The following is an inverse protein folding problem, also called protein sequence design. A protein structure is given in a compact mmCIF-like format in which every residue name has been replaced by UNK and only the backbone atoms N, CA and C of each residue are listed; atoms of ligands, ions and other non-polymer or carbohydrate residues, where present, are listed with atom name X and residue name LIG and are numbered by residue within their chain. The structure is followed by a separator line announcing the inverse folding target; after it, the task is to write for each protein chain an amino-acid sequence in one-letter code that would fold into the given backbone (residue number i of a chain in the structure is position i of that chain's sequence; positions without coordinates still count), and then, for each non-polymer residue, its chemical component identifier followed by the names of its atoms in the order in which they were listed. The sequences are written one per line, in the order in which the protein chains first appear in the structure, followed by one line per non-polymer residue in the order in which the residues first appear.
data_IF_764207165544
#
_entry.id   IF_764207165544
#
_cell.length_a   1.000
_cell.length_b   1.000
_cell.length_c   1.000
_cell.angle_alpha   90.00
_cell.angle_beta   90.00
_cell.angle_gamma   90.00
#
_symmetry.space_group_name_H-M   'P 1'
#
loop_
_entity.id
_entity.type
_entity.pdbx_description
1 polymer ?
#
# COMPACT_ATOMS: atom_id res chain seq x y z
N UNK A 1 -2.85 -12.92 21.55
CA UNK A 1 -3.20 -11.39 21.60
C UNK A 1 -4.75 -10.75 21.21
N UNK A 2 -4.88 -9.55 21.55
CA UNK A 2 -6.35 -8.80 22.09
C UNK A 2 -7.14 -9.18 20.47
N UNK A 3 -6.51 -9.70 19.28
CA UNK A 3 -7.21 -9.72 18.28
C UNK A 3 -8.23 -12.02 18.16
N UNK A 4 -7.39 -12.69 19.22
CA UNK A 4 -7.69 -13.72 19.66
C UNK A 4 -8.82 -13.79 20.51
N UNK A 5 -8.94 -12.91 21.49
CA UNK A 5 -9.71 -12.60 22.42
C UNK A 5 -11.12 -12.23 22.25
N UNK A 6 -11.64 -11.43 20.54
CA UNK A 6 -12.20 -10.82 20.08
C UNK A 6 -13.18 -11.97 18.97
N UNK A 7 -11.96 -13.23 19.29
CA UNK A 7 -13.21 -14.27 18.01
C UNK A 7 -14.16 -15.32 18.96
N UNK A 8 -13.63 -15.08 20.24
CA UNK A 8 -14.35 -16.09 21.39
C UNK A 8 -16.06 -16.32 21.32
N UNK A 9 -16.98 -14.87 21.39
CA UNK A 9 -18.00 -14.56 21.91
C UNK A 9 -19.23 -14.22 20.80
N UNK A 10 -20.17 -15.11 20.40
CA UNK A 10 -21.22 -14.83 19.52
C UNK A 10 -22.25 -13.87 19.56
N UNK A 11 -22.38 -13.08 20.22
CA UNK A 11 -22.79 -12.02 20.28
C UNK A 11 -22.23 -10.64 20.60
N UNK A 12 -20.70 -10.95 20.51
CA UNK A 12 -19.36 -9.37 20.52
C UNK A 12 -18.48 -9.69 19.27
N UNK A 13 -19.21 -10.47 18.11
CA UNK A 13 -19.08 -10.07 16.80
C UNK A 13 -18.65 -8.45 16.40
N UNK A 14 -18.33 -8.01 16.84
CA UNK A 14 -17.26 -6.69 16.10
C UNK A 14 -17.19 -7.58 14.71
N UNK A 15 -17.92 -7.83 13.67
CA UNK A 15 -17.09 -8.38 12.38
C UNK A 15 -16.21 -7.11 11.78
N UNK A 16 -14.67 -7.41 11.88
CA UNK A 16 -13.74 -6.55 11.35
C UNK A 16 -14.03 -6.45 9.98
N UNK A 17 -14.10 -5.46 9.37
CA UNK A 17 -14.22 -5.02 8.33
C UNK A 17 -13.12 -4.54 8.00
N UNK A 18 -12.81 -3.58 6.34
CA UNK A 18 -11.61 -3.06 6.09
C UNK A 18 -11.55 -2.17 6.77
N UNK A 19 -12.75 -1.28 7.70
CA UNK A 19 -12.52 0.22 8.13
C UNK A 19 -11.33 -0.06 9.43
N UNK A 20 -11.61 -0.79 10.08
CA UNK A 20 -10.41 -1.31 11.48
C UNK A 20 -8.80 -1.40 10.89
N UNK A 21 -9.37 -1.87 10.40
CA UNK A 21 -7.49 -2.11 9.30
C UNK A 21 -6.97 -1.09 8.96
N UNK A 22 -7.58 -0.43 7.85
CA UNK A 22 -7.82 0.91 7.81
C UNK A 22 -6.73 2.32 8.37
N UNK A 23 -7.50 2.31 9.96
CA UNK A 23 -7.36 3.07 10.64
C UNK A 23 -6.20 2.52 11.06
N UNK A 24 -5.63 1.29 11.55
CA UNK A 24 -4.13 1.08 12.50
C UNK A 24 -3.32 1.27 11.35
N UNK A 25 -3.28 0.62 9.79
CA UNK A 25 -2.91 1.08 8.74
C UNK A 25 -1.97 2.98 9.17
N UNK A 26 -3.28 3.59 9.19
CA UNK A 26 -3.30 4.57 9.21
C UNK A 26 -2.24 5.25 10.03
N UNK A 27 -2.91 4.80 11.51
CA UNK A 27 -1.83 5.16 12.64
C UNK A 27 -0.64 4.62 12.96
N UNK A 28 -0.15 3.91 11.72
CA UNK A 28 1.42 3.27 11.51
C UNK A 28 1.74 4.51 10.90
N UNK A 29 1.20 4.67 9.73
CA UNK A 29 1.74 5.03 8.77
C UNK A 29 2.28 6.78 8.95
N UNK A 30 1.32 7.46 9.85
CA UNK A 30 1.34 8.88 10.53
C UNK A 30 2.49 8.99 11.84
N UNK A 31 3.34 7.54 12.08
CA UNK A 31 4.68 7.63 12.48
C UNK A 31 5.90 8.04 11.82
N UNK A 32 5.63 9.15 11.65
CA UNK A 32 7.55 10.14 10.73
C UNK A 32 8.31 10.04 10.83
N UNK A 33 9.21 9.08 10.51
CA UNK A 33 10.81 8.85 10.85
C UNK A 33 11.13 7.44 11.94
N UNK A 34 9.89 7.12 12.03
CA UNK A 34 9.84 6.23 13.72
C UNK A 34 9.92 4.56 12.68
N UNK A 35 11.44 4.69 12.76
CA UNK A 35 11.59 3.34 12.41
C UNK A 35 10.80 1.91 12.81
N UNK A 36 10.52 1.04 11.47
CA UNK A 36 9.45 -0.32 11.95
C UNK A 36 7.98 0.72 11.56
N UNK A 37 7.59 1.50 11.17
CA UNK A 37 6.12 1.69 11.51
C UNK A 37 5.93 1.72 9.42
N UNK A 38 6.58 1.76 8.54
CA UNK A 38 6.47 1.44 7.33
C UNK A 38 5.83 -0.05 7.01
N UNK A 39 6.46 -0.65 7.72
CA UNK A 39 6.60 -2.26 8.02
C UNK A 39 5.82 -2.65 8.51
N UNK A 40 5.26 -2.63 10.10
CA UNK A 40 3.91 -2.79 10.36
C UNK A 40 2.76 -2.25 9.69
N UNK A 41 2.91 -1.32 8.76
CA UNK A 41 1.71 -0.96 7.97
C UNK A 41 1.51 -1.66 6.56
N UNK A 42 2.58 -2.28 5.97
CA UNK A 42 2.49 -3.35 5.24
C UNK A 42 1.91 -4.72 5.67
N UNK A 43 2.56 -4.89 6.87
CA UNK A 43 1.96 -6.47 7.36
C UNK A 43 0.90 -6.27 7.41
N UNK A 44 -0.26 -4.81 8.28
CA UNK A 44 -1.40 -5.14 8.17
C UNK A 44 -2.01 -5.08 6.82
N UNK A 45 -1.11 -4.83 6.01
CA UNK A 45 -2.05 -4.64 4.48
C UNK A 45 -1.79 -6.13 3.69
N UNK A 46 -0.79 -7.07 4.03
CA UNK A 46 -0.73 -8.08 3.44
C UNK A 46 -1.26 -9.53 4.48
N UNK A 47 -1.58 -8.88 5.85
CA UNK A 47 -3.00 -9.69 6.60
C UNK A 47 -3.86 -9.88 6.24
N UNK A 48 -4.61 -8.33 5.74
CA UNK A 48 -5.53 -8.10 5.27
C UNK A 48 -6.28 -8.81 3.79
N UNK A 49 -4.90 -9.10 2.97
CA UNK A 49 -4.97 -9.54 1.89
C UNK A 49 -5.10 -11.22 2.21
N UNK A 50 -4.58 -11.84 3.00
CA UNK A 50 -4.53 -13.31 3.56
C UNK A 50 -6.01 -13.64 4.10
N UNK A 51 -6.85 -12.82 4.65
CA UNK A 51 -7.93 -13.06 5.65
C UNK A 51 -8.76 -12.91 3.87
N UNK A 52 -8.82 -12.01 2.83
CA UNK A 52 -9.35 -11.75 1.90
C UNK A 52 -9.26 -12.90 1.06
N UNK A 53 -8.04 -13.43 0.60
CA UNK A 53 -7.88 -14.73 0.47
C UNK A 53 -8.26 -16.29 0.88
N UNK A 54 -8.48 -15.99 2.02
CA UNK A 54 -8.91 -17.43 3.12
C UNK A 54 -10.36 -17.26 3.17
N UNK A 55 -10.94 -16.59 2.06
CA UNK A 55 -12.48 -16.58 2.39
C UNK A 55 -13.78 -15.39 2.56
N UNK A 56 -12.82 -14.37 3.61
CA UNK A 56 -13.74 -13.64 4.57
C UNK A 56 -13.65 -12.27 3.50
N UNK A 57 -14.44 -12.19 2.68
CA UNK A 57 -14.48 -11.06 1.75
C UNK A 57 -15.05 -9.63 2.60
N UNK A 58 -15.00 -9.71 3.66
CA UNK A 58 -15.83 -8.37 4.66
C UNK A 58 -13.87 -7.63 5.17
N UNK A 59 -13.08 -8.04 4.74
CA UNK A 59 -11.98 -7.37 4.75
C UNK A 59 -10.76 -7.26 3.82
N UNK A 60 -11.36 -6.82 2.84
CA UNK A 60 -10.13 -6.68 1.79
C UNK A 60 -9.69 -5.47 1.58
N UNK A 61 -8.14 -5.36 1.23
CA UNK A 61 -7.63 -4.15 0.56
C UNK A 61 -8.47 -3.79 -0.40
N UNK A 62 -7.93 -2.08 -0.37
CA UNK A 62 -8.80 -1.18 -1.36
C UNK A 62 -7.33 -0.07 -1.65
N UNK A 63 -8.07 0.65 -2.83
CA UNK A 63 -7.39 1.52 -3.06
C UNK A 63 -6.49 2.33 -1.75
N UNK A 64 -7.51 2.89 -1.01
CA UNK A 64 -7.16 3.52 0.09
C UNK A 64 -6.38 2.92 1.22
N UNK A 65 -6.26 1.56 1.66
CA UNK A 65 -5.51 0.71 2.28
C UNK A 65 -4.03 0.76 1.66
N UNK A 66 -3.94 0.75 0.30
CA UNK A 66 -2.47 0.63 -0.50
C UNK A 66 -2.06 1.88 -0.62
N UNK A 67 -2.60 3.24 -0.76
CA UNK A 67 -2.09 4.37 -0.56
C UNK A 67 -1.39 4.95 0.73
N UNK A 68 -1.85 4.37 1.66
CA UNK A 68 -1.75 4.53 2.98
C UNK A 68 -0.41 3.96 3.53
N UNK A 69 -0.19 2.84 2.92
CA UNK A 69 0.83 2.21 2.84
C UNK A 69 1.81 2.76 2.28
N UNK A 70 2.11 3.22 1.48
CA UNK A 70 3.10 3.75 0.35
C UNK A 70 2.80 5.20 1.02
N UNK A 71 2.42 5.96 1.80
CA UNK A 71 2.50 7.14 2.41
C UNK A 71 3.08 6.72 3.79
N UNK A 72 3.32 5.54 4.01
CA UNK A 72 4.16 5.12 5.16
C UNK A 72 5.17 5.17 4.60
N UNK A 73 5.84 4.46 3.98
CA UNK A 73 7.07 3.93 3.37
C UNK A 73 7.68 5.28 2.87
N UNK A 74 6.92 6.33 2.21
CA UNK A 74 7.28 8.06 1.37
C UNK A 74 7.83 8.45 2.78
N UNK A 75 6.66 8.52 4.49
CA UNK A 75 7.45 9.03 5.20
C UNK A 75 8.11 9.05 5.96
N UNK A 76 8.86 7.27 5.90
CA UNK A 76 10.21 6.54 6.29
C UNK A 76 11.46 6.49 4.97
N UNK A 77 11.15 7.38 3.89
CA UNK A 77 11.79 7.49 2.91
C UNK A 77 13.25 8.24 3.15
N UNK A 78 14.15 7.80 3.85
CA UNK A 78 15.29 8.29 4.21
C UNK A 78 16.59 7.26 3.13
N UNK A 79 16.48 6.78 2.82
CA UNK A 79 16.81 5.55 1.58
C UNK A 79 16.69 5.03 0.37
N UNK A 80 17.25 4.95 -0.19
CA UNK A 80 16.46 3.73 -1.53
C UNK A 80 15.80 2.92 -1.30
N UNK A 81 16.17 2.19 -0.06
CA UNK A 81 15.41 0.98 -0.06
C UNK A 81 13.82 1.47 0.45
N UNK A 82 14.06 2.00 1.32
CA UNK A 82 12.32 2.93 1.54
C UNK A 82 11.49 3.23 0.37
N UNK A 83 12.44 3.69 -0.36
CA UNK A 83 11.65 4.04 -1.76
C UNK A 83 11.42 3.10 -2.92
N UNK A 84 12.16 2.18 -2.64
CA UNK A 84 12.01 0.92 -3.54
C UNK A 84 11.05 0.27 -3.09
N UNK A 85 10.52 -0.15 -1.41
CA UNK A 85 9.34 -0.69 -1.10
C UNK A 85 8.26 -0.22 -1.42
N UNK A 86 8.12 1.07 -1.35
CA UNK A 86 6.79 1.80 -2.02
C UNK A 86 6.26 1.95 -3.42
N UNK A 87 8.12 2.01 -4.35
CA UNK A 87 7.73 1.30 -5.68
C UNK A 87 6.85 -0.48 -6.24
N UNK A 88 7.49 -1.06 -5.41
CA UNK A 88 7.21 -2.70 -5.18
C UNK A 88 5.63 -3.15 -4.70
N UNK A 89 5.33 -2.04 -3.74
CA UNK A 89 3.44 -1.90 -3.37
C UNK A 89 2.97 -1.17 -4.48
N UNK A 90 3.10 -0.26 -5.12
CA UNK A 90 2.89 0.06 -6.38
C UNK A 90 2.32 -0.86 -7.58
N UNK A 91 3.89 -0.95 -7.86
CA UNK A 91 3.45 -2.67 -9.20
C UNK A 91 2.31 -3.49 -9.00
N UNK A 92 2.42 -3.95 -7.11
CA UNK A 92 1.50 -4.73 -6.85
C UNK A 92 0.45 -4.66 -6.86
N UNK A 93 0.26 -3.22 -6.32
CA UNK A 93 -1.37 -2.43 -6.67
C UNK A 93 -1.93 -2.57 -8.21
N UNK A 94 -0.37 -2.34 -9.00
CA UNK A 94 -1.20 -2.01 -10.41
C UNK A 94 -1.72 -3.67 -11.34
N UNK A 95 -0.84 -4.72 -10.62
CA UNK A 95 -1.27 -5.81 -10.91
C UNK A 95 -2.59 -6.42 -10.50
N UNK A 96 -2.75 -6.13 -9.48
CA UNK A 96 -3.68 -6.71 -9.29
C UNK A 96 -5.06 -5.68 -9.80
N UNK A 97 -4.61 -4.23 -10.27
CA UNK A 97 -5.58 -4.02 -10.69
C UNK A 97 -5.60 -4.34 -12.38
N UNK A 98 -5.13 -5.07 -12.80
CA UNK A 98 -4.93 -5.86 -14.03
C UNK A 98 -5.48 -7.17 -14.07
N UNK A 99 -5.26 -7.97 -12.72
CA UNK A 99 -6.38 -8.78 -12.68
C UNK A 99 -7.59 -8.61 -12.09
N UNK A 100 -7.78 -7.47 -12.91
CA UNK A 100 -9.89 -7.34 -12.45
C UNK A 100 -10.21 -7.54 -10.92
N UNK A 101 -9.23 -6.80 -10.33
CA UNK A 101 -9.71 -6.59 -8.61
C UNK A 101 -10.40 -5.34 -9.04
N UNK A 102 -11.61 -5.06 -8.86
CA UNK A 102 -11.95 -3.65 -8.95
C UNK A 102 -12.29 -2.57 -8.13
N UNK A 103 -11.71 -3.26 -6.33
CA UNK A 103 -11.39 -2.67 -5.46
C UNK A 103 -10.12 -1.64 -5.47
N UNK A 104 -9.13 -2.28 -6.45
CA UNK A 104 -7.64 -1.75 -6.21
C UNK A 104 -7.37 -1.21 -7.51
N UNK A 105 -6.87 0.35 -7.99
CA UNK A 105 -6.59 1.13 -8.90
C UNK A 105 -5.48 1.74 -8.81
N UNK A 106 -4.65 1.87 -8.90
CA UNK A 106 -3.82 2.79 -8.60
C UNK A 106 -4.44 4.19 -9.06
N UNK A 107 -3.71 5.31 -8.13
CA UNK A 107 -4.26 6.84 -8.70
C UNK A 107 -3.24 7.49 -8.71
N UNK A 108 -3.31 8.67 -9.22
CA UNK A 108 -2.34 9.83 -8.82
C UNK A 108 -1.66 9.81 -7.88
N UNK A 109 -2.43 9.90 -6.37
CA UNK A 109 -1.83 9.84 -5.15
C UNK A 109 -0.71 8.25 -5.26
N UNK A 110 -1.54 7.69 -5.73
CA UNK A 110 -0.54 5.99 -5.52
C UNK A 110 1.11 6.25 -6.28
N UNK A 111 0.92 6.90 -7.36
CA UNK A 111 2.30 7.07 -8.07
C UNK A 111 3.01 8.13 -7.86
N UNK A 112 2.45 9.65 -7.39
CA UNK A 112 2.95 10.76 -6.92
C UNK A 112 3.61 10.28 -5.64
N UNK A 113 3.05 9.55 -5.07
CA UNK A 113 3.60 9.10 -3.36
C UNK A 113 5.09 8.33 -4.00
N UNK A 114 5.25 7.54 -4.61
CA UNK A 114 6.41 6.85 -4.93
C UNK A 114 7.25 7.54 -5.86
N UNK A 115 6.79 8.79 -6.42
CA UNK A 115 8.15 9.55 -7.20
C UNK A 115 8.49 10.40 -6.27
N UNK A 116 7.90 10.83 -5.33
CA UNK A 116 8.09 11.56 -3.67
C UNK A 116 8.81 11.09 -3.09
N UNK A 117 9.03 9.86 -2.70
CA UNK A 117 10.10 8.96 -1.72
C UNK A 117 10.75 8.86 -2.59
N UNK A 118 11.19 8.53 -3.76
CA UNK A 118 12.16 9.09 -4.71
C UNK A 118 13.21 9.79 -4.79
N UNK A 119 12.70 11.43 -4.98
CA UNK A 119 12.67 12.48 -4.65
C UNK A 119 13.59 13.05 -3.30
N UNK A 120 13.33 12.08 -2.31
CA UNK A 120 13.62 12.33 -1.18
C UNK A 120 14.72 11.67 -0.62
N UNK A 121 15.35 11.10 -1.93
CA UNK A 121 16.87 10.12 -2.01
C UNK A 121 17.80 10.95 -2.40
N UNK A 122 18.69 11.21 -1.15
CA UNK A 122 20.03 12.07 -1.47
C UNK A 122 21.06 11.59 -2.47
N UNK A 123 20.92 10.17 -1.77
CA UNK A 123 21.90 8.90 -2.33
C UNK A 123 21.96 8.26 -3.41
N UNK A 124 21.31 8.53 -4.25
CA UNK A 124 20.92 7.67 -5.10
C UNK A 124 21.08 8.04 -6.25
N UNK A 125 21.48 9.17 -6.95
CA UNK A 125 22.11 9.44 -8.27
C UNK A 125 21.83 8.85 -9.26
N UNK A 126 22.00 8.24 -10.42
CA UNK A 126 21.42 7.81 -11.77
C UNK A 126 20.32 7.06 -11.58
N UNK A 127 20.76 5.51 -10.37
CA UNK A 127 19.56 5.16 -10.33
C UNK A 127 17.94 5.40 -9.91
N UNK A 128 17.97 6.56 -9.06
CA UNK A 128 17.11 7.18 -9.12
C UNK A 128 16.40 7.86 -9.90
N UNK A 129 17.26 8.22 -10.99
CA UNK A 129 16.01 9.22 -12.11
C UNK A 129 15.89 7.61 -13.14
N UNK A 130 16.79 6.49 -13.54
CA UNK A 130 15.77 5.32 -13.83
C UNK A 130 14.64 4.93 -13.34
N UNK A 131 14.17 4.96 -11.91
CA UNK A 131 13.16 4.17 -11.01
C UNK A 131 12.28 5.20 -11.60
N UNK A 132 12.35 6.63 -11.37
CA UNK A 132 11.60 7.83 -11.66
C UNK A 132 11.03 7.78 -12.96
N UNK A 133 11.41 7.44 -13.75
CA UNK A 133 11.51 6.93 -15.51
C UNK A 133 10.54 6.04 -15.85
N UNK A 134 11.13 4.27 -15.33
CA UNK A 134 10.48 3.34 -15.27
C UNK A 134 9.10 3.66 -14.56
N UNK A 135 8.61 4.51 -13.30
CA UNK A 135 7.57 4.48 -12.39
C UNK A 135 5.98 5.52 -13.88
N UNK A 136 7.36 6.49 -14.50
CA UNK A 136 6.23 6.75 -15.74
C UNK A 136 5.67 6.23 -16.37
N UNK A 137 6.82 5.35 -17.41
CA UNK A 137 6.10 4.60 -18.28
C UNK A 137 5.00 3.56 -17.31
N UNK A 138 4.82 3.06 -16.12
CA UNK A 138 4.07 2.08 -15.90
C UNK A 138 2.29 3.67 -15.51
N UNK A 139 3.13 4.45 -15.42
CA UNK A 139 1.16 5.12 -15.44
C UNK A 139 0.95 5.41 -16.96
N UNK A 140 2.02 5.65 -17.62
CA UNK A 140 1.02 5.84 -19.34
C UNK A 140 0.82 4.41 -19.50
N UNK A 141 1.18 3.39 -19.44
CA UNK A 141 0.30 1.76 -19.62
C UNK A 141 -0.75 1.74 -19.04
N UNK A 142 -1.18 2.20 -17.15
CA UNK A 142 -1.77 2.02 -17.03
C UNK A 142 -3.18 2.97 -16.96
N UNK A 143 -2.60 4.38 -17.99
CA UNK A 143 -3.48 5.32 -18.53
C UNK A 143 -4.33 4.66 -19.92
N UNK A 144 -3.31 4.25 -20.28
CA UNK A 144 -3.63 3.91 -21.97
C UNK A 144 -5.07 2.28 -22.09
N UNK A 145 -4.64 1.85 -20.62
CA UNK A 145 -5.68 0.70 -20.33
C UNK A 145 -7.16 1.12 -20.20
N UNK A 146 -6.70 2.43 -19.24
CA UNK A 146 -8.15 2.78 -19.23
C UNK A 146 -8.90 3.81 -20.21
N UNK A 147 -8.08 3.87 -20.67
CA UNK A 147 -9.19 4.88 -22.24
C UNK A 147 -9.13 3.70 -23.23
N UNK A 148 -9.32 2.11 -23.64
CA UNK A 148 -9.12 1.19 -23.90
C UNK A 148 -10.16 0.52 -23.82
N UNK A 149 -10.64 0.44 -22.36
CA UNK A 149 -11.91 -0.19 -21.76
C UNK A 149 -13.00 0.39 -21.64
#
# INVERSE_FOLDING_TARGET
SLLEELSGDPQSKIRLTTLPYNILINAYASRRGELGSAEKAEDVLLRMSEINLNGNSLVRPDTQSFNTVLKAWYNSSSSIESASRAENILRFMAKLHKDDQEQVRPDIISFRTCLLAYGNVHKGGLKVVERIENLLELLEEISVDDHNT
#
